data_IF_817549936888
#
_entry.id   IF_817549936888
#
_cell.length_a   1.000
_cell.length_b   1.000
_cell.length_c   1.000
_cell.angle_alpha   90.00
_cell.angle_beta   90.00
_cell.angle_gamma   90.00
#
_symmetry.space_group_name_H-M   'P 1'
#
loop_
_entity.id
_entity.type
_entity.pdbx_description
1 polymer ?
#
# COMPACT_ATOMS: atom_id res chain seq x y z
N UNK A 1 0.61 -21.82 4.11
CA UNK A 1 1.86 -21.08 4.68
C UNK A 1 1.31 -20.10 5.71
N UNK A 2 0.87 -19.94 6.59
CA UNK A 2 0.56 -18.46 7.34
C UNK A 2 1.71 -18.25 7.58
N UNK A 3 2.59 -17.48 6.73
CA UNK A 3 3.64 -16.44 8.10
C UNK A 3 2.83 -14.81 8.00
N UNK A 4 2.71 -15.27 9.64
CA UNK A 4 2.50 -14.40 10.41
C UNK A 4 3.73 -13.30 10.74
N UNK A 5 3.72 -11.92 10.34
CA UNK A 5 4.06 -11.07 10.99
C UNK A 5 4.93 -11.31 12.43
N UNK A 6 6.22 -11.49 12.33
CA UNK A 6 7.31 -11.89 13.85
C UNK A 6 6.79 -10.42 14.74
N UNK A 7 5.98 -10.14 15.33
CA UNK A 7 5.95 -9.27 16.55
C UNK A 7 6.77 -10.01 17.49
N UNK A 8 8.17 -8.94 17.88
CA UNK A 8 9.53 -9.29 19.33
C UNK A 8 8.53 -8.91 20.36
N UNK A 9 9.21 -9.53 21.29
CA UNK A 9 8.35 -9.92 22.71
C UNK A 9 8.41 -8.13 23.07
N UNK A 10 9.46 -6.88 22.51
CA UNK A 10 9.45 -5.63 22.50
C UNK A 10 7.85 -4.97 21.85
N UNK A 11 7.23 -5.89 21.06
CA UNK A 11 6.11 -5.20 20.79
C UNK A 11 6.36 -4.89 19.08
N UNK A 12 7.54 -5.25 18.57
CA UNK A 12 7.93 -4.91 17.17
C UNK A 12 8.19 -5.37 16.04
N UNK A 13 7.52 -5.12 14.57
CA UNK A 13 7.70 -5.94 13.93
C UNK A 13 9.03 -6.35 13.10
N UNK A 14 9.32 -7.74 13.33
CA UNK A 14 10.46 -7.86 12.43
C UNK A 14 10.66 -8.23 11.21
N UNK A 15 10.71 -6.90 10.08
CA UNK A 15 11.34 -7.13 8.53
C UNK A 15 12.73 -7.43 8.32
N UNK A 16 12.94 -8.67 8.18
CA UNK A 16 14.41 -8.84 7.60
C UNK A 16 14.96 -7.54 6.58
N UNK A 17 15.53 -6.81 6.97
CA UNK A 17 16.32 -5.95 6.34
C UNK A 17 16.08 -5.41 4.72
N UNK A 18 14.95 -5.80 4.59
CA UNK A 18 14.62 -5.57 2.73
C UNK A 18 13.42 -4.90 2.62
N UNK A 19 13.48 -3.77 2.38
CA UNK A 19 12.17 -3.18 1.89
C UNK A 19 12.24 -2.88 0.71
N UNK A 20 10.85 -3.22 -0.11
CA UNK A 20 11.33 -3.40 -1.95
C UNK A 20 10.35 -2.54 -1.84
N UNK A 21 10.37 -1.54 -2.64
CA UNK A 21 9.65 -0.27 -3.19
C UNK A 21 8.82 -0.88 -4.51
N UNK A 22 7.83 -1.09 -4.37
CA UNK A 22 6.87 -1.30 -5.69
C UNK A 22 6.32 -0.23 -6.98
N UNK A 23 7.36 -0.12 -7.69
CA UNK A 23 7.03 1.09 -8.71
C UNK A 23 5.82 1.36 -8.70
N UNK A 24 5.03 2.85 -8.81
CA UNK A 24 3.43 3.06 -8.47
C UNK A 24 2.84 2.81 -10.64
N UNK A 25 3.84 2.43 -11.47
CA UNK A 25 3.38 2.12 -12.52
C UNK A 25 2.86 0.83 -12.74
N UNK A 26 3.52 -0.03 -12.02
CA UNK A 26 3.53 -1.14 -11.82
C UNK A 26 1.96 -1.84 -11.13
N UNK A 27 0.93 -2.33 -12.08
CA UNK A 27 -0.44 -2.88 -11.69
C UNK A 27 -0.61 -4.14 -11.40
N UNK A 28 -2.02 -4.50 -11.00
CA UNK A 28 -2.39 -5.91 -11.81
C UNK A 28 -1.55 -6.85 -11.20
N UNK A 29 -1.50 -8.11 -11.68
CA UNK A 29 -0.60 -9.50 -11.26
C UNK A 29 0.49 -9.40 -12.28
N UNK A 30 1.63 -9.59 -11.54
CA UNK A 30 2.75 -9.47 -12.82
C UNK A 30 3.13 -10.74 -13.72
N UNK A 31 3.37 -10.10 -15.13
CA UNK A 31 3.21 -10.66 -16.14
C UNK A 31 5.37 -11.57 -15.28
N UNK A 32 5.21 -12.86 -15.50
CA UNK A 32 6.29 -13.05 -15.36
C UNK A 32 7.02 -14.03 -16.36
N UNK A 33 6.66 -13.52 -17.40
CA UNK A 33 7.16 -13.92 -18.89
C UNK A 33 7.87 -12.24 -19.36
N UNK A 34 9.09 -12.81 -19.67
CA UNK A 34 10.47 -11.30 -20.06
C UNK A 34 9.88 -11.31 -22.06
N UNK A 35 10.19 -10.54 -22.24
CA UNK A 35 10.65 -10.31 -23.75
C UNK A 35 8.90 -10.11 -24.54
N UNK A 36 7.78 -10.47 -23.91
CA UNK A 36 6.69 -10.26 -24.28
C UNK A 36 5.92 -9.54 -25.28
N UNK A 37 6.67 -8.24 -24.97
CA UNK A 37 6.56 -7.35 -26.03
C UNK A 37 6.76 -7.34 -27.22
N UNK A 38 8.01 -8.24 -27.51
CA UNK A 38 8.47 -8.50 -28.91
C UNK A 38 8.08 -9.89 -29.81
N UNK A 39 7.17 -10.30 -29.22
CA UNK A 39 6.56 -11.68 -29.78
C UNK A 39 5.27 -11.06 -30.72
N UNK A 40 5.87 -11.11 -31.86
CA UNK A 40 4.85 -11.34 -32.95
C UNK A 40 5.71 -11.88 -33.82
N UNK A 41 5.23 -13.54 -33.74
CA UNK A 41 5.63 -14.62 -34.49
C UNK A 41 3.88 -14.96 -34.95
N UNK A 42 4.55 -14.99 -36.83
CA UNK A 42 3.15 -15.57 -37.30
C UNK A 42 3.72 -16.99 -38.09
N UNK A 43 2.60 -17.88 -37.82
CA UNK A 43 3.37 -19.30 -38.80
C UNK A 43 2.94 -18.71 -40.27
N UNK A 44 3.22 -19.00 -41.29
CA UNK A 44 2.64 -19.32 -42.67
C UNK A 44 3.40 -17.50 -43.39
N UNK A 45 4.26 -17.29 -42.72
CA UNK A 45 5.52 -16.17 -43.49
C UNK A 45 6.54 -17.27 -43.98
N UNK A 46 7.27 -16.51 -44.87
CA UNK A 46 8.30 -16.74 -45.44
C UNK A 46 9.36 -17.19 -45.05
N UNK A 47 9.62 -16.54 -43.43
CA UNK A 47 10.30 -16.86 -42.19
C UNK A 47 9.76 -18.41 -41.30
N UNK A 48 8.49 -18.46 -41.54
CA UNK A 48 7.92 -19.32 -40.79
C UNK A 48 6.81 -20.61 -41.64
N UNK A 49 7.00 -21.27 -42.69
CA UNK A 49 6.10 -21.64 -43.39
C UNK A 49 5.19 -22.52 -43.19
N UNK A 50 5.62 -23.02 -41.90
CA UNK A 50 4.66 -23.71 -40.90
C UNK A 50 3.53 -23.27 -40.43
N UNK A 51 2.46 -23.99 -40.89
CA UNK A 51 1.26 -23.85 -40.24
C UNK A 51 0.56 -23.98 -38.93
N UNK A 52 1.24 -24.61 -38.31
CA UNK A 52 1.10 -25.45 -36.91
C UNK A 52 1.94 -25.25 -35.54
N UNK A 53 3.06 -23.94 -35.82
CA UNK A 53 3.96 -23.95 -34.34
C UNK A 53 4.41 -22.62 -34.12
N UNK A 54 4.84 -22.36 -33.11
CA UNK A 54 5.02 -21.15 -32.55
C UNK A 54 6.05 -22.02 -31.31
N UNK A 55 6.95 -21.69 -30.53
CA UNK A 55 6.93 -22.28 -29.40
C UNK A 55 8.06 -21.14 -28.72
N UNK A 56 8.39 -20.76 -27.41
CA UNK A 56 9.69 -20.13 -26.85
C UNK A 56 10.00 -20.75 -25.70
N UNK A 57 11.47 -20.60 -25.19
CA UNK A 57 11.59 -20.71 -24.04
C UNK A 57 10.81 -19.83 -23.02
N UNK A 58 10.13 -20.65 -21.58
CA UNK A 58 9.52 -19.83 -20.73
C UNK A 58 10.17 -19.96 -19.07
N UNK A 59 11.77 -20.71 -19.36
CA UNK A 59 12.13 -20.89 -17.89
C UNK A 59 12.41 -19.53 -17.06
N UNK A 60 12.50 -18.76 -17.47
CA UNK A 60 12.67 -17.59 -16.65
C UNK A 60 11.77 -17.32 -16.23
N UNK A 61 10.69 -17.64 -16.52
CA UNK A 61 9.31 -17.57 -16.07
C UNK A 61 8.75 -18.49 -14.83
N UNK A 62 9.50 -19.71 -15.18
CA UNK A 62 9.15 -20.59 -14.20
C UNK A 62 10.13 -21.13 -12.95
N UNK A 63 11.57 -20.33 -13.16
CA UNK A 63 12.04 -19.64 -11.91
C UNK A 63 11.24 -19.01 -10.97
N UNK A 64 10.57 -18.31 -11.67
CA UNK A 64 9.87 -17.36 -10.59
C UNK A 64 8.01 -18.74 -9.82
N UNK A 65 8.21 -19.76 -10.13
CA UNK A 65 7.26 -20.73 -10.01
C UNK A 65 7.87 -21.88 -9.12
N UNK A 66 7.17 -22.46 -8.00
CA UNK A 66 7.07 -23.54 -7.58
C UNK A 66 6.35 -24.98 -8.37
N UNK A 67 6.62 -26.39 -7.80
CA UNK A 67 5.82 -27.54 -8.33
C UNK A 67 4.46 -26.93 -7.66
N UNK A 68 3.40 -27.74 -8.40
CA UNK A 68 2.39 -27.49 -7.37
C UNK A 68 1.62 -25.64 -7.54
N UNK A 69 2.46 -24.92 -7.96
CA UNK A 69 1.47 -23.86 -8.53
C UNK A 69 0.43 -23.73 -9.41
N UNK A 70 -0.65 -23.32 -9.44
CA UNK A 70 -1.68 -22.85 -10.44
C UNK A 70 -0.99 -21.29 -11.14
N UNK A 71 -1.09 -21.26 -12.55
CA UNK A 71 -0.66 -20.65 -13.28
C UNK A 71 -1.86 -20.23 -13.96
N UNK A 72 -2.17 -18.81 -14.77
CA UNK A 72 -2.70 -18.59 -15.21
C UNK A 72 -1.86 -17.94 -17.07
N UNK A 73 -2.15 -18.36 -18.00
CA UNK A 73 -1.54 -18.07 -19.22
C UNK A 73 -2.28 -17.10 -19.79
N UNK A 74 -2.18 -16.28 -20.51
CA UNK A 74 -2.84 -15.46 -21.19
C UNK A 74 -2.11 -14.41 -22.41
N UNK A 75 -2.88 -14.59 -23.81
CA UNK A 75 -1.98 -14.45 -25.08
C UNK A 75 -3.01 -13.74 -25.94
N UNK A 76 -2.72 -12.94 -26.68
CA UNK A 76 -3.33 -12.11 -27.81
C UNK A 76 -2.94 -13.41 -29.51
N UNK A 77 -4.34 -13.66 -30.05
CA UNK A 77 -4.50 -14.87 -30.80
C UNK A 77 -5.21 -14.16 -32.22
N UNK A 78 -4.28 -14.12 -33.65
CA UNK A 78 -5.49 -14.17 -34.32
C UNK A 78 -5.10 -15.33 -35.69
N UNK A 79 -6.14 -15.64 -36.00
CA UNK A 79 -5.77 -16.79 -37.08
C UNK A 79 -6.62 -16.68 -38.16
N UNK A 80 -6.56 -17.77 -39.72
CA UNK A 80 -7.22 -17.02 -40.69
C UNK A 80 -8.26 -18.09 -40.30
N UNK A 81 -8.34 -19.02 -39.93
CA UNK A 81 -10.12 -19.73 -39.64
C UNK A 81 -10.30 -19.57 -38.22
N UNK A 82 -9.43 -20.51 -36.76
CA UNK A 82 -9.50 -20.08 -35.57
C UNK A 82 -10.44 -21.68 -35.25
N UNK A 83 -10.22 -22.80 -36.09
CA UNK A 83 -10.36 -24.18 -35.76
C UNK A 83 -10.03 -24.38 -34.28
N UNK A 84 -8.52 -24.65 -34.35
CA UNK A 84 -8.03 -25.24 -33.57
C UNK A 84 -6.56 -24.75 -32.96
N UNK A 85 -6.45 -24.83 -31.80
CA UNK A 85 -5.42 -24.53 -31.13
C UNK A 85 -4.53 -24.98 -29.73
N UNK A 86 -3.85 -26.01 -29.39
CA UNK A 86 -3.12 -26.18 -28.64
C UNK A 86 -2.16 -26.00 -27.82
N UNK A 87 -1.96 -25.39 -26.67
CA UNK A 87 -1.13 -24.74 -25.92
C UNK A 87 -0.53 -25.38 -24.65
N UNK A 88 0.63 -25.92 -24.60
CA UNK A 88 1.39 -26.98 -23.95
C UNK A 88 2.85 -26.77 -24.19
N UNK A 89 3.84 -27.31 -23.45
CA UNK A 89 5.12 -27.47 -23.17
C UNK A 89 5.41 -28.35 -23.73
N UNK A 90 5.66 -29.17 -24.19
CA UNK A 90 6.38 -30.79 -24.21
C UNK A 90 6.26 -31.24 -25.92
N UNK A 91 7.07 -30.75 -27.05
CA UNK A 91 7.82 -31.77 -27.29
C UNK A 91 9.42 -30.98 -27.59
N UNK A 92 10.06 -30.21 -26.99
CA UNK A 92 11.29 -30.10 -26.62
C UNK A 92 11.67 -30.06 -24.58
N UNK A 93 10.39 -31.01 -24.17
CA UNK A 93 11.00 -31.67 -22.95
C UNK A 93 11.88 -31.41 -22.12
N UNK A 94 11.15 -29.96 -21.34
CA UNK A 94 12.21 -29.45 -19.69
C UNK A 94 11.17 -30.55 -18.90
N UNK A 95 11.58 -30.00 -17.54
CA UNK A 95 11.79 -30.37 -16.01
C UNK A 95 10.12 -30.37 -15.91
N UNK A 96 9.46 -29.79 -15.99
CA UNK A 96 8.01 -28.98 -15.67
C UNK A 96 7.58 -28.93 -17.26
N UNK A 97 5.80 -29.64 -16.71
CA UNK A 97 4.54 -29.78 -17.68
C UNK A 97 3.68 -29.10 -17.33
N UNK A 98 2.31 -28.87 -18.09
CA UNK A 98 1.21 -28.33 -17.85
C UNK A 98 -0.03 -29.18 -17.74
N UNK A 99 -0.39 -29.04 -16.95
CA UNK A 99 -1.96 -30.27 -16.39
C UNK A 99 -2.66 -29.34 -15.55
N UNK A 100 -4.15 -29.71 -16.78
CA UNK A 100 -3.88 -29.91 -18.04
C UNK A 100 -3.18 -28.86 -18.85
N UNK A 101 -2.87 -29.44 -20.45
CA UNK A 101 -2.95 -28.67 -21.05
C UNK A 101 -3.61 -27.88 -21.84
N UNK A 102 -3.65 -27.24 -22.75
CA UNK A 102 -5.29 -26.39 -23.13
C UNK A 102 -5.27 -26.34 -24.30
N UNK A 103 -6.25 -26.65 -24.89
CA UNK A 103 -7.15 -27.01 -26.54
C UNK A 103 -7.76 -25.86 -26.25
N UNK A 104 -8.24 -25.22 -27.18
CA UNK A 104 -8.87 -24.09 -28.20
C UNK A 104 -9.53 -24.46 -29.05
N UNK A 105 -10.75 -24.44 -29.46
CA UNK A 105 -11.79 -24.65 -31.01
C UNK A 105 -12.25 -23.73 -31.06
N UNK A 106 -12.95 -23.47 -31.94
CA UNK A 106 -13.73 -22.59 -32.83
C UNK A 106 -13.88 -21.32 -32.13
N UNK A 107 -12.58 -20.34 -32.49
CA UNK A 107 -12.64 -19.00 -31.47
C UNK A 107 -12.60 -18.01 -32.72
N UNK A 108 -12.38 -18.49 -34.21
CA UNK A 108 -12.87 -17.18 -34.95
C UNK A 108 -11.42 -16.94 -35.21
N UNK A 109 -11.78 -16.15 -36.34
CA UNK A 109 -10.58 -15.29 -37.49
C UNK A 109 -10.29 -13.65 -36.27
N UNK A 110 -11.18 -13.48 -35.22
CA UNK A 110 -10.68 -11.84 -35.57
C UNK A 110 -9.55 -12.04 -34.02
N UNK A 111 -9.33 -10.57 -34.01
CA UNK A 111 -8.05 -11.00 -33.29
C UNK A 111 -8.12 -10.54 -31.63
N UNK A 112 -7.89 -11.55 -30.86
CA UNK A 112 -8.51 -12.03 -29.46
C UNK A 112 -7.86 -12.32 -28.78
N UNK A 113 -7.90 -11.88 -27.47
CA UNK A 113 -7.37 -12.43 -26.23
C UNK A 113 -7.64 -13.67 -25.59
N UNK A 114 -7.11 -14.51 -25.80
CA UNK A 114 -7.30 -16.22 -24.70
C UNK A 114 -6.73 -16.60 -23.20
N UNK A 115 -7.66 -17.00 -23.04
CA UNK A 115 -6.59 -17.44 -21.30
C UNK A 115 -6.79 -18.81 -20.87
N UNK A 116 -6.35 -19.29 -19.76
CA UNK A 116 -6.39 -20.48 -19.39
C UNK A 116 -5.67 -20.86 -17.98
N UNK A 117 -6.15 -21.36 -17.06
CA UNK A 117 -5.31 -21.95 -16.03
C UNK A 117 -4.71 -23.31 -15.93
N UNK A 118 -3.43 -23.46 -15.44
CA UNK A 118 -2.58 -24.63 -15.28
C UNK A 118 -2.34 -25.06 -13.96
N UNK A 119 -1.60 -26.09 -13.95
CA UNK A 119 -1.07 -26.43 -13.02
C UNK A 119 0.42 -27.17 -13.48
N UNK A 120 1.43 -26.47 -12.59
CA UNK A 120 3.02 -26.96 -12.88
C UNK A 120 3.43 -27.88 -12.19
N UNK A 121 3.71 -29.37 -13.00
CA UNK A 121 3.70 -30.49 -12.75
C UNK A 121 5.16 -30.90 -12.50
N UNK A 122 6.18 -31.59 -12.58
CA UNK A 122 7.36 -32.25 -12.55
C UNK A 122 6.60 -33.41 -13.88
N UNK A 123 7.92 -32.93 -14.88
CA UNK A 123 7.93 -34.01 -15.84
C UNK A 123 8.24 -35.52 -15.47
N UNK A 124 7.55 -36.58 -15.64
CA UNK A 124 7.83 -37.31 -15.19
C UNK A 124 8.47 -38.34 -16.37
N UNK A 125 8.60 -38.04 -17.75
CA UNK A 125 8.87 -38.49 -18.81
C UNK A 125 10.40 -38.28 -19.12
N UNK A 126 10.85 -38.51 -20.31
CA UNK A 126 12.19 -37.91 -20.85
C UNK A 126 12.35 -36.78 -20.97
N UNK A 127 13.66 -36.59 -20.17
CA UNK A 127 14.16 -34.88 -20.11
C UNK A 127 14.85 -35.04 -21.37
N UNK A 128 14.60 -34.04 -22.77
CA UNK A 128 15.30 -33.84 -24.09
C UNK A 128 16.18 -32.39 -23.81
N UNK A 129 15.59 -31.55 -23.11
CA UNK A 129 16.24 -30.18 -22.77
C UNK A 129 16.39 -29.58 -21.37
N UNK A 130 17.05 -30.51 -20.65
CA UNK A 130 17.34 -29.69 -19.52
C UNK A 130 17.76 -28.50 -18.99
N UNK A 131 16.87 -28.36 -17.56
CA UNK A 131 16.97 -26.47 -18.01
C UNK A 131 16.68 -25.46 -18.40
N UNK A 132 15.59 -25.86 -19.34
CA UNK A 132 14.80 -25.29 -20.16
C UNK A 132 13.41 -26.30 -20.86
N UNK A 133 12.35 -25.42 -19.94
CA UNK A 133 10.91 -25.54 -20.66
C UNK A 133 10.50 -24.65 -21.29
N UNK A 134 10.06 -25.29 -22.65
CA UNK A 134 9.44 -24.42 -23.85
C UNK A 134 7.63 -24.05 -23.92
N UNK A 135 6.89 -22.89 -24.08
CA UNK A 135 5.94 -22.73 -24.29
C UNK A 135 5.34 -23.24 -25.85
N UNK A 136 4.23 -24.04 -26.18
CA UNK A 136 4.39 -24.27 -27.59
C UNK A 136 2.48 -23.90 -27.57
N UNK A 137 2.76 -22.92 -29.13
CA UNK A 137 1.33 -23.26 -29.83
C UNK A 137 0.90 -23.58 -31.34
N UNK A 138 0.62 -24.60 -31.13
CA UNK A 138 -0.17 -25.77 -32.17
C UNK A 138 -1.19 -25.50 -32.56
N UNK A 139 -0.91 -25.55 -34.32
CA UNK A 139 -2.19 -25.56 -34.88
C UNK A 139 -2.16 -27.14 -35.87
N UNK A 140 -3.63 -27.58 -36.24
CA UNK A 140 -3.45 -28.92 -37.43
C UNK A 140 -2.56 -28.29 -38.66
N UNK A 141 -1.74 -29.62 -38.71
CA UNK A 141 -0.74 -29.53 -40.10
C UNK A 141 -1.82 -29.36 -41.33
N UNK A 142 -1.52 -28.87 -42.33
CA UNK A 142 -1.85 -28.86 -43.69
C UNK A 142 -3.71 -28.43 -43.67
N UNK A 143 -3.57 -27.61 -42.85
CA UNK A 143 -5.28 -26.94 -42.60
C UNK A 143 -5.47 -25.89 -43.11
N UNK A 144 -4.52 -25.17 -43.32
CA UNK A 144 -4.89 -23.54 -43.56
C UNK A 144 -4.88 -22.42 -42.57
N UNK A 145 -4.76 -23.04 -41.31
CA UNK A 145 -5.17 -22.13 -39.76
C UNK A 145 -4.07 -21.48 -39.59
N UNK A 146 -3.36 -20.62 -40.71
CA UNK A 146 -2.60 -19.84 -39.69
C UNK A 146 -2.58 -19.12 -38.27
N UNK A 147 -1.89 -18.73 -37.57
CA UNK A 147 -2.02 -18.21 -36.19
C UNK A 147 -0.95 -16.86 -36.22
N UNK A 148 -1.39 -15.56 -35.66
CA UNK A 148 -0.22 -14.73 -34.73
C UNK A 148 -0.23 -15.01 -33.20
N UNK A 149 0.75 -15.28 -32.53
CA UNK A 149 1.20 -15.37 -31.20
C UNK A 149 1.68 -13.35 -30.48
N UNK A 150 0.92 -13.10 -29.96
CA UNK A 150 1.60 -11.71 -29.20
C UNK A 150 0.87 -11.59 -27.99
N UNK A 151 1.99 -10.59 -27.12
CA UNK A 151 0.88 -10.92 -25.65
C UNK A 151 0.75 -11.16 -24.85
N UNK A 152 1.82 -12.37 -24.77
CA UNK A 152 1.94 -13.89 -24.12
C UNK A 152 2.27 -13.33 -22.64
N UNK A 153 1.52 -13.28 -21.58
CA UNK A 153 1.45 -13.32 -20.00
C UNK A 153 1.52 -14.86 -19.55
N UNK A 154 2.33 -14.89 -18.98
CA UNK A 154 2.04 -15.85 -17.33
C UNK A 154 1.85 -15.55 -15.93
N UNK A 155 1.22 -15.41 -15.44
CA UNK A 155 0.62 -14.89 -13.96
C UNK A 155 1.04 -16.18 -12.96
N UNK A 156 0.78 -15.76 -11.76
CA UNK A 156 0.65 -16.97 -10.88
C UNK A 156 -0.47 -16.96 -10.42
N UNK A 157 -1.58 -17.76 -9.96
CA UNK A 157 -2.63 -17.94 -9.28
C UNK A 157 -3.46 -18.02 -10.36
N UNK A 158 -5.20 -18.64 -10.23
CA UNK A 158 -6.30 -18.79 -10.81
C UNK A 158 -6.71 -17.58 -11.13
N UNK A 159 -6.59 -16.88 -12.70
CA UNK A 159 -7.46 -15.76 -13.02
C UNK A 159 -9.04 -15.81 -13.09
N UNK A 160 -9.91 -15.43 -12.89
CA UNK A 160 -10.79 -15.69 -13.30
C UNK A 160 -12.12 -15.04 -14.38
N UNK A 161 -10.97 -14.07 -14.80
CA UNK A 161 -11.12 -13.36 -15.83
C UNK A 161 -10.09 -13.02 -16.85
N UNK A 162 -10.40 -12.92 -18.15
CA UNK A 162 -8.95 -13.32 -19.07
C UNK A 162 -8.05 -11.99 -18.51
N UNK A 163 -6.94 -11.77 -18.12
CA UNK A 163 -6.07 -10.72 -17.59
C UNK A 163 -5.44 -9.84 -19.01
N UNK A 164 -5.50 -8.59 -18.65
CA UNK A 164 -4.70 -7.63 -19.51
C UNK A 164 -3.61 -7.81 -19.65
N UNK A 165 -2.72 -7.34 -21.09
CA UNK A 165 -1.73 -7.89 -21.11
C UNK A 165 -0.73 -6.62 -20.22
N UNK A 166 0.65 -7.23 -19.68
CA UNK A 166 1.77 -5.87 -19.37
C UNK A 166 3.09 -6.53 -19.63
N UNK A 167 3.75 -5.84 -20.12
CA UNK A 167 5.41 -6.51 -20.18
C UNK A 167 5.43 -6.58 -18.97
N UNK A 168 6.97 -7.37 -18.95
CA UNK A 168 7.28 -8.16 -17.59
C UNK A 168 7.92 -6.81 -16.92
N UNK A 169 8.41 -6.89 -15.38
CA UNK A 169 9.13 -5.63 -14.90
C UNK A 169 10.20 -5.48 -15.19
N UNK A 170 10.77 -6.66 -15.40
CA UNK A 170 12.18 -6.97 -16.03
C UNK A 170 12.39 -6.13 -17.48
N UNK A 171 11.35 -6.30 -18.63
CA UNK A 171 11.64 -5.48 -19.63
C UNK A 171 11.58 -4.18 -19.54
N UNK A 172 11.31 -3.90 -18.09
CA UNK A 172 11.38 -2.27 -17.81
C UNK A 172 12.28 -2.12 -16.90
N UNK A 173 13.61 -3.14 -16.59
CA UNK A 173 14.57 -2.63 -16.00
C UNK A 173 14.10 -2.92 -14.24
N UNK A 174 13.48 -3.20 -13.98
CA UNK A 174 12.88 -3.21 -12.61
C UNK A 174 13.15 -4.96 -11.72
N UNK A 175 13.95 -4.69 -10.80
CA UNK A 175 14.42 -6.25 -10.15
C UNK A 175 13.75 -6.51 -8.87
N UNK A 176 12.73 -6.96 -9.28
CA UNK A 176 11.46 -7.63 -8.45
C UNK A 176 11.83 -8.94 -7.61
N UNK A 177 11.50 -8.75 -6.73
CA UNK A 177 11.97 -10.19 -5.75
C UNK A 177 10.42 -11.12 -6.06
N UNK A 178 11.33 -12.55 -6.53
CA UNK A 178 10.15 -13.37 -7.44
C UNK A 178 8.92 -13.65 -6.39
N UNK A 179 8.83 -13.54 -5.09
CA UNK A 179 7.55 -13.80 -4.35
C UNK A 179 6.35 -12.45 -4.14
N UNK A 180 6.67 -11.17 -4.78
CA UNK A 180 5.92 -10.64 -5.76
C UNK A 180 5.39 -10.66 -6.77
N UNK A 181 4.31 -11.64 -6.49
CA UNK A 181 3.06 -11.85 -8.21
C UNK A 181 2.11 -10.72 -8.16
N UNK A 182 1.71 -9.64 -7.47
CA UNK A 182 0.91 -8.76 -7.62
C UNK A 182 1.27 -7.53 -7.04
N UNK A 183 0.82 -6.21 -7.93
CA UNK A 183 0.92 -5.08 -7.50
C UNK A 183 0.64 -4.04 -7.08
N UNK A 184 -1.44 -4.43 -6.92
CA UNK A 184 -2.24 -4.26 -6.56
C UNK A 184 -2.10 -4.31 -4.67
N UNK A 185 -1.90 -5.02 -4.64
CA UNK A 185 -1.68 -5.37 -3.33
C UNK A 185 -0.28 -4.37 -2.42
N UNK A 186 -0.84 -2.93 -2.16
CA UNK A 186 -0.09 -2.43 -1.52
C UNK A 186 1.18 -2.46 -0.65
N UNK A 187 0.66 -3.46 -0.08
CA UNK A 187 2.24 -3.78 1.31
C UNK A 187 1.88 -5.25 1.32
N UNK A 188 3.05 -6.28 1.37
CA UNK A 188 3.04 -7.20 1.34
C UNK A 188 4.57 -7.92 2.02
N UNK A 189 4.14 -9.19 2.88
CA UNK A 189 4.98 -9.69 3.45
C UNK A 189 5.43 -10.93 3.29
N UNK A 190 7.20 -10.85 3.08
CA UNK A 190 7.53 -12.37 3.34
C UNK A 190 8.52 -12.86 4.10
N UNK A 191 9.04 -13.71 4.33
CA UNK A 191 9.97 -14.54 5.15
C UNK A 191 11.29 -13.79 5.50
N UNK A 192 11.65 -12.83 4.01
CA UNK A 192 12.73 -12.21 3.85
C UNK A 192 13.09 -10.61 3.63
N UNK A 193 11.76 -10.14 3.73
CA UNK A 193 11.41 -8.47 3.80
C UNK A 193 9.84 -8.31 3.73
N UNK A 194 10.00 -7.06 3.25
CA UNK A 194 8.79 -6.67 2.89
C UNK A 194 8.76 -5.52 1.36
N UNK A 195 7.26 -5.48 1.11
CA UNK A 195 7.22 -5.08 -0.09
C UNK A 195 6.30 -3.53 -0.06
N UNK A 196 6.41 -2.44 -0.20
CA UNK A 196 5.14 -1.69 -0.35
C UNK A 196 4.92 -0.59 -1.48
N UNK A 197 4.33 -0.13 -1.88
CA UNK A 197 3.74 1.08 -2.94
C UNK A 197 4.39 2.47 -2.10
N UNK A 198 4.73 2.62 -1.04
CA UNK A 198 5.64 4.23 -0.77
C UNK A 198 6.42 3.40 0.43
N UNK A 199 7.53 4.14 0.58
CA UNK A 199 8.08 4.42 2.05
C UNK A 199 8.55 5.61 2.51
N UNK A 200 7.76 6.03 3.46
CA UNK A 200 8.09 7.21 3.92
C UNK A 200 8.69 6.60 5.01
N UNK A 201 10.14 7.72 5.50
CA UNK A 201 10.83 7.75 6.22
C UNK A 201 10.44 8.76 7.53
N UNK A 202 10.46 8.33 8.99
CA UNK A 202 10.03 9.27 9.96
C UNK A 202 11.35 9.53 10.31
N UNK A 203 11.20 10.91 10.07
CA UNK A 203 12.57 11.98 11.01
C UNK A 203 12.68 11.35 12.34
N UNK A 204 14.18 11.22 13.12
CA UNK A 204 14.49 10.56 14.42
C UNK A 204 14.12 11.14 15.26
N UNK A 205 13.80 12.62 15.12
CA UNK A 205 13.87 13.26 16.12
C UNK A 205 11.79 13.32 16.60
N UNK A 206 11.18 13.08 15.96
CA UNK A 206 9.76 13.03 15.83
C UNK A 206 9.36 11.65 16.68
N UNK A 207 8.82 11.65 17.60
CA UNK A 207 8.57 10.70 18.85
C UNK A 207 6.97 10.66 18.75
N UNK A 208 6.87 9.83 19.36
CA UNK A 208 5.06 10.03 20.44
C UNK A 208 3.93 9.28 19.21
N UNK A 209 3.16 10.26 19.17
CA UNK A 209 1.78 10.34 18.16
C UNK A 209 1.80 11.66 17.72
N UNK A 210 1.62 11.89 16.28
CA UNK A 210 1.81 13.26 15.71
C UNK A 210 0.62 14.10 16.57
N UNK A 211 1.16 15.19 16.66
CA UNK A 211 0.21 16.42 17.36
C UNK A 211 -0.16 17.41 15.96
N UNK A 212 -1.68 17.50 16.05
CA UNK A 212 -2.12 18.22 15.10
C UNK A 212 -2.48 19.61 15.26
N UNK A 213 -1.67 20.17 15.78
CA UNK A 213 -2.08 21.59 16.04
C UNK A 213 -0.79 22.37 16.16
N UNK A 214 -0.60 23.20 15.62
CA UNK A 214 0.52 24.20 15.15
C UNK A 214 1.03 25.19 16.69
N UNK A 215 2.44 25.63 16.77
CA UNK A 215 2.69 26.53 18.13
C UNK A 215 2.23 26.45 19.08
N UNK A 216 2.23 24.67 19.37
CA UNK A 216 1.18 24.34 20.83
C UNK A 216 2.20 24.40 21.56
N UNK A 217 3.29 24.66 21.40
CA UNK A 217 4.03 24.74 22.81
C UNK A 217 4.42 25.83 23.60
N UNK A 218 3.93 27.06 22.99
CA UNK A 218 4.13 28.52 23.02
C UNK A 218 3.31 28.75 24.46
N UNK A 219 3.96 28.96 25.85
CA UNK A 219 2.99 29.90 26.69
C UNK A 219 2.09 30.70 26.30
N UNK A 220 0.98 30.52 26.82
CA UNK A 220 -0.02 31.46 26.84
C UNK A 220 -0.68 31.23 28.75
N UNK A 221 -0.36 32.72 28.92
CA UNK A 221 -0.70 33.44 30.15
C UNK A 221 -1.64 34.69 29.73
N UNK A 222 -2.62 34.58 30.56
CA UNK A 222 -3.62 36.00 30.54
C UNK A 222 -5.18 35.55 31.20
N UNK A 223 -5.75 36.22 31.35
CA UNK A 223 -7.09 36.25 31.71
C UNK A 223 -8.13 36.54 30.26
N UNK A 224 -7.88 36.47 29.67
CA UNK A 224 -8.70 36.61 28.36
C UNK A 224 -9.57 35.61 28.24
N UNK A 225 -10.70 35.37 27.74
CA UNK A 225 -11.74 34.40 27.60
C UNK A 225 -11.26 33.26 26.63
N UNK A 226 -10.91 33.79 24.94
CA UNK A 226 -10.04 32.84 24.52
C UNK A 226 -8.67 32.65 25.14
N UNK A 227 -7.71 31.63 25.66
CA UNK A 227 -6.89 32.21 26.05
C UNK A 227 -5.68 31.17 25.10
N UNK A 228 -6.34 30.56 24.11
CA UNK A 228 -5.29 29.70 23.12
C UNK A 228 -6.18 29.30 22.14
N UNK A 229 -5.43 30.04 20.85
CA UNK A 229 -6.15 29.76 19.35
C UNK A 229 -4.78 29.04 18.59
N UNK A 230 -5.03 27.84 17.63
CA UNK A 230 -4.32 27.01 17.69
C UNK A 230 -4.58 26.71 15.91
N UNK A 231 -3.66 27.16 15.32
CA UNK A 231 -4.44 26.38 13.82
C UNK A 231 -4.09 24.89 13.52
N UNK A 232 -5.05 24.32 12.80
CA UNK A 232 -3.85 22.73 12.40
C UNK A 232 -3.14 22.76 11.87
N UNK A 233 -2.13 21.83 11.42
CA UNK A 233 -1.05 21.64 11.26
C UNK A 233 -1.70 21.24 9.49
N UNK A 234 -0.91 20.46 9.06
CA UNK A 234 -1.36 19.92 7.58
C UNK A 234 -2.89 19.70 7.10
N UNK A 235 -3.05 18.10 8.02
CA UNK A 235 -4.07 17.41 8.46
C UNK A 235 -5.55 18.03 9.75
N UNK A 236 -6.46 18.33 9.02
CA UNK A 236 -7.45 19.11 10.26
C UNK A 236 -7.98 17.40 10.69
N UNK A 237 -9.04 18.07 12.08
CA UNK A 237 -9.48 16.67 12.94
C UNK A 237 -11.10 16.54 12.14
N UNK A 238 -11.27 15.02 11.78
CA UNK A 238 -12.47 14.76 10.90
C UNK A 238 -13.60 14.82 11.66
N UNK A 239 -14.42 15.24 11.32
CA UNK A 239 -15.90 14.92 12.14
C UNK A 239 -16.09 13.11 12.26
N UNK A 240 -16.30 12.83 13.50
CA UNK A 240 -17.12 11.65 13.83
C UNK A 240 -15.51 10.66 14.62
N UNK A 241 -14.52 10.88 13.55
CA UNK A 241 -13.53 10.41 14.28
C UNK A 241 -12.53 10.56 16.09
N UNK A 242 -12.56 9.45 16.51
CA UNK A 242 -11.84 10.45 17.72
C UNK A 242 -10.38 10.64 17.95
N UNK A 243 -10.52 11.77 18.88
CA UNK A 243 -8.79 12.59 19.08
C UNK A 243 -8.69 12.46 20.83
N UNK A 244 -7.77 12.76 21.06
CA UNK A 244 -7.19 12.77 22.09
C UNK A 244 -6.71 14.61 22.64
N UNK A 245 -6.90 15.22 23.17
CA UNK A 245 -6.33 16.53 23.62
C UNK A 245 -5.62 16.17 24.99
N UNK A 246 -4.15 16.47 24.56
CA UNK A 246 -3.06 16.49 26.36
C UNK A 246 -2.75 17.88 26.34
N UNK A 247 -3.18 18.79 27.46
CA UNK A 247 -2.59 19.45 27.88
C UNK A 247 -2.15 19.76 28.91
N UNK A 248 -0.71 20.77 29.82
CA UNK A 248 -0.41 21.11 30.80
C UNK A 248 -0.77 22.13 30.70
N UNK A 249 -1.39 22.95 32.09
CA UNK A 249 -2.05 23.69 32.07
C UNK A 249 -2.51 23.93 33.51
N UNK A 250 -2.86 26.01 33.63
CA UNK A 250 -3.95 25.83 35.39
C UNK A 250 -4.54 26.69 35.15
N UNK A 251 -5.42 26.40 35.20
CA UNK A 251 -6.74 27.73 35.15
C UNK A 251 -6.68 28.49 36.21
N UNK A 252 -7.26 29.86 36.36
CA UNK A 252 -7.35 30.92 37.32
C UNK A 252 -8.11 30.40 38.68
N UNK A 253 -8.62 30.49 39.80
CA UNK A 253 -9.01 30.08 40.99
C UNK A 253 -10.49 30.47 40.61
N UNK A 254 -11.38 31.77 39.91
CA UNK A 254 -11.91 32.06 39.63
C UNK A 254 -12.64 31.57 38.40
N UNK A 255 -12.07 30.48 37.80
CA UNK A 255 -12.57 29.65 36.22
C UNK A 255 -12.72 28.63 37.01
N UNK A 256 -13.58 27.70 36.35
CA UNK A 256 -13.45 26.21 36.49
C UNK A 256 -13.44 25.24 35.35
N UNK A 257 -12.88 25.71 34.41
CA UNK A 257 -12.45 24.76 33.18
C UNK A 257 -11.40 25.45 32.23
N UNK A 258 -10.88 24.61 31.01
CA UNK A 258 -10.78 25.24 30.00
C UNK A 258 -11.46 24.10 29.02
N UNK A 259 -11.88 24.80 28.57
CA UNK A 259 -12.80 23.99 27.26
C UNK A 259 -12.09 24.27 25.45
N UNK A 260 -12.38 23.43 25.02
CA UNK A 260 -11.73 23.12 23.66
C UNK A 260 -12.89 23.59 22.67
N UNK A 261 -12.79 24.36 21.90
CA UNK A 261 -13.65 24.40 20.66
C UNK A 261 -13.22 24.76 19.06
N UNK A 262 -14.32 24.27 18.46
CA UNK A 262 -14.11 23.80 16.73
C UNK A 262 -14.97 25.06 16.85
N UNK A 263 -14.99 25.02 14.99
CA UNK A 263 -15.98 25.65 14.24
C UNK A 263 -16.35 26.85 14.59
N UNK A 264 -15.22 28.21 15.19
CA UNK A 264 -15.00 29.52 15.42
C UNK A 264 -15.65 29.56 16.89
N UNK A 265 -15.80 28.80 17.92
CA UNK A 265 -15.77 29.19 18.92
C UNK A 265 -17.66 28.57 19.32
N UNK A 266 -18.41 27.04 18.11
CA UNK A 266 -19.66 27.30 18.19
C UNK A 266 -19.81 25.88 18.55
N UNK A 267 -18.38 25.19 18.83
CA UNK A 267 -19.12 23.31 19.22
C UNK A 267 -18.08 23.66 19.96
N UNK A 268 -18.09 22.40 21.28
CA UNK A 268 -17.21 22.28 22.49
C UNK A 268 -17.23 21.23 22.61
N UNK A 269 -16.35 19.99 22.28
CA UNK A 269 -16.61 18.64 21.90
C UNK A 269 -16.05 18.28 24.00
N UNK A 270 -15.20 19.04 24.43
CA UNK A 270 -14.21 18.31 25.29
C UNK A 270 -13.74 19.75 26.41
N UNK A 271 -14.00 19.40 27.99
CA UNK A 271 -13.13 20.17 28.62
C UNK A 271 -12.47 19.66 29.76
N UNK A 272 -11.51 20.99 30.46
CA UNK A 272 -10.77 19.90 31.39
C UNK A 272 -10.66 20.67 32.73
N UNK A 273 -10.47 20.39 33.61
CA UNK A 273 -10.61 21.05 34.70
C UNK A 273 -9.21 20.83 35.52
N UNK A 274 -8.86 21.80 36.68
CA UNK A 274 -7.97 21.60 37.49
C UNK A 274 -7.48 20.67 37.94
N UNK A 275 -8.85 19.98 38.73
CA UNK A 275 -8.59 18.51 39.29
C UNK A 275 -8.43 17.26 38.94
N UNK A 276 -8.41 17.28 37.38
CA UNK A 276 -8.55 16.35 36.22
C UNK A 276 -6.61 16.24 36.19
N UNK A 277 -5.79 17.17 36.89
CA UNK A 277 -4.65 17.23 36.12
C UNK A 277 -3.59 16.09 37.19
N UNK A 278 -2.90 15.56 36.14
CA UNK A 278 -1.89 14.74 36.94
C UNK A 278 -1.26 15.55 38.25
N UNK A 279 0.11 15.36 38.83
CA UNK A 279 1.01 16.27 39.73
C UNK A 279 1.66 16.86 39.01
N UNK A 280 1.78 16.48 37.57
CA UNK A 280 2.75 17.13 37.10
C UNK A 280 2.14 18.43 36.23
N UNK A 281 0.80 18.72 36.40
CA UNK A 281 -0.22 19.99 36.18
C UNK A 281 -0.33 19.53 34.58
N UNK A 282 -0.03 18.01 34.09
CA UNK A 282 -1.18 17.47 32.73
C UNK A 282 -2.53 17.00 32.84
N UNK A 283 -3.01 16.74 31.35
CA UNK A 283 -4.62 16.61 31.94
C UNK A 283 -4.90 15.57 30.22
N UNK A 284 -5.49 15.01 30.18
CA UNK A 284 -5.65 14.14 28.90
C UNK A 284 -7.05 14.17 28.85
N UNK A 285 -7.90 14.38 27.78
CA UNK A 285 -9.18 14.11 27.31
C UNK A 285 -9.48 13.33 25.64
N UNK A 286 -10.17 12.40 26.05
CA UNK A 286 -10.60 11.84 24.64
C UNK A 286 -11.92 12.35 24.31
N UNK A 287 -12.11 12.74 23.28
CA UNK A 287 -13.14 13.32 22.14
C UNK A 287 -13.63 12.48 20.82
N UNK A 288 -15.22 12.19 20.69
CA UNK A 288 -15.18 12.47 18.99
C UNK A 288 -15.70 13.66 18.58
N UNK A 289 -15.19 14.15 17.38
CA UNK A 289 -14.64 15.35 17.04
C UNK A 289 -16.17 15.82 16.25
N UNK A 290 -16.65 16.75 16.33
CA UNK A 290 -18.02 17.27 16.18
C UNK A 290 -18.07 18.35 15.22
N UNK A 291 -18.30 18.87 14.52
CA UNK A 291 -18.68 20.56 13.70
C UNK A 291 -19.67 20.74 13.67
N UNK A 292 -20.14 22.44 14.03
CA UNK A 292 -21.06 22.80 14.04
C UNK A 292 -21.77 22.87 12.32
N UNK A 293 -23.10 22.85 12.05
CA UNK A 293 -23.15 22.84 11.31
C UNK A 293 -22.92 23.85 9.77
N UNK A 294 -22.31 23.97 8.68
CA UNK A 294 -21.52 24.74 8.01
C UNK A 294 -20.11 25.46 8.42
N UNK A 295 -19.77 24.78 9.21
CA UNK A 295 -18.43 25.61 10.15
C UNK A 295 -17.30 24.59 10.13
N UNK A 296 -17.07 23.66 9.37
CA UNK A 296 -16.08 22.58 9.19
C UNK A 296 -15.16 23.62 8.46
N UNK A 297 -13.56 22.44 8.98
CA UNK A 297 -12.45 23.35 8.36
C UNK A 297 -12.42 23.52 6.85
N UNK A 298 -13.32 22.88 5.60
CA UNK A 298 -13.50 22.85 4.46
C UNK A 298 -14.43 24.15 4.04
N UNK A 299 -15.11 25.22 5.22
CA UNK A 299 -16.08 25.95 4.46
C UNK A 299 -15.50 27.44 4.76
N UNK A 300 -14.54 27.48 5.65
CA UNK A 300 -13.91 28.50 5.84
C UNK A 300 -12.04 28.63 6.24
N UNK A 301 -11.27 29.56 6.05
CA UNK A 301 -10.00 29.12 7.05
C UNK A 301 -10.33 29.50 8.16
N UNK A 302 -11.08 30.56 8.70
CA UNK A 302 -11.30 30.46 10.18
C UNK A 302 -11.77 29.39 11.03
N UNK A 303 -12.02 28.35 10.49
CA UNK A 303 -12.80 27.25 10.90
C UNK A 303 -11.60 26.27 11.16
N UNK A 304 -9.97 25.95 10.29
CA UNK A 304 -8.69 25.88 10.37
C UNK A 304 -8.34 26.02 11.49
N UNK A 305 -8.66 26.26 12.54
CA UNK A 305 -8.26 26.25 14.04
C UNK A 305 -9.13 25.45 15.39
N UNK A 306 -8.31 25.25 16.29
CA UNK A 306 -9.08 25.01 17.81
C UNK A 306 -8.82 26.32 18.34
N UNK A 307 -10.28 26.86 19.81
CA UNK A 307 -9.67 27.68 20.36
C UNK A 307 -10.25 26.69 22.12
N UNK A 308 -8.86 27.34 22.87
CA UNK A 308 -8.60 26.87 24.78
C UNK A 308 -9.68 28.22 24.93
N UNK A 309 -11.03 27.96 25.40
CA UNK A 309 -11.67 28.77 26.32
C UNK A 309 -11.90 28.75 28.09
N UNK A 310 -11.47 29.20 28.81
CA UNK A 310 -11.14 29.69 29.75
C UNK A 310 -12.62 30.14 30.03
N UNK A 311 -13.30 29.14 31.44
CA UNK A 311 -14.75 29.49 31.93
C UNK A 311 -14.72 29.03 33.45
N UNK A 312 -15.62 30.34 33.66
CA UNK A 312 -16.67 31.01 32.91
C UNK A 312 -15.91 31.91 32.15
N UNK A 313 -16.63 32.79 31.20
CA UNK A 313 -16.33 34.45 30.63
C UNK A 313 -16.06 35.54 31.60
N UNK A 314 -16.67 34.97 32.62
CA UNK A 314 -16.49 36.33 33.69
C UNK A 314 -16.12 36.44 34.62
N UNK A 315 -14.87 35.27 35.00
CA UNK A 315 -13.68 35.13 36.10
C UNK A 315 -12.58 36.27 35.26
N UNK A 316 -11.72 36.80 35.79
CA UNK A 316 -10.69 37.75 35.64
C UNK A 316 -9.46 36.98 36.21
N UNK A 317 -8.90 36.19 37.02
CA UNK A 317 -8.08 35.48 37.11
C UNK A 317 -7.32 34.94 35.82
N UNK A 318 -5.87 34.92 36.14
CA UNK A 318 -4.94 34.60 34.86
C UNK A 318 -5.32 33.27 35.13
N UNK A 319 -5.08 32.42 33.69
CA UNK A 319 -4.91 30.88 33.58
C UNK A 319 -3.50 31.18 32.24
N UNK A 320 -3.29 29.80 32.85
CA UNK A 320 -2.23 29.51 31.97
C UNK A 320 -2.04 28.38 31.44
N UNK A 321 -1.59 28.13 29.82
CA UNK A 321 -1.25 26.72 28.95
C UNK A 321 0.30 26.77 28.63
N UNK A 322 0.82 26.19 29.27
CA UNK A 322 2.12 25.79 29.05
C UNK A 322 2.75 25.28 27.61
N UNK A 323 1.85 23.80 27.35
CA UNK A 323 1.30 23.31 26.10
C UNK A 323 0.17 22.42 26.03
N UNK A 324 -0.28 22.19 24.53
CA UNK A 324 -1.40 21.55 24.55
C UNK A 324 -1.04 20.54 23.09
N UNK A 325 -1.54 19.50 23.31
CA UNK A 325 -1.45 18.43 21.60
C UNK A 325 -2.88 18.12 21.43
N UNK A 326 -3.11 17.88 20.15
CA UNK A 326 -4.19 16.52 19.79
C UNK A 326 -3.38 15.92 18.73
N UNK A 327 -4.02 14.40 19.76
CA UNK A 327 -3.51 13.23 18.80
C UNK A 327 -4.65 12.39 18.62
N UNK A 328 -4.37 11.97 17.51
CA UNK A 328 -5.59 10.63 16.51
C UNK A 328 -6.00 9.40 17.85
N UNK A 329 -6.81 9.57 17.86
CA UNK A 329 -7.25 7.85 18.50
C UNK A 329 -7.41 8.56 20.57
N UNK A 330 -6.96 6.69 20.81
CA UNK A 330 -7.39 6.87 22.26
C UNK A 330 -6.24 7.38 23.00
N UNK A 331 -4.99 7.07 22.51
CA UNK A 331 -3.89 6.98 23.20
C UNK A 331 -3.04 8.57 23.51
N UNK A 332 -2.20 8.61 24.60
CA UNK A 332 -1.72 9.60 25.00
C UNK A 332 -0.42 9.15 24.66
N UNK A 333 0.50 10.52 24.05
CA UNK A 333 2.13 10.08 24.42
C UNK A 333 2.73 11.46 24.86
N UNK A 334 4.13 11.90 25.21
CA UNK A 334 4.80 12.55 25.74
C UNK A 334 4.55 14.10 24.85
N UNK A 335 4.08 15.02 25.17
CA UNK A 335 4.20 15.99 23.95
C UNK A 335 5.65 16.21 23.09
N UNK A 336 5.37 16.90 22.09
CA UNK A 336 6.16 17.38 20.84
C UNK A 336 5.33 17.73 19.99
N UNK A 337 6.11 18.96 19.28
CA UNK A 337 5.94 20.30 18.55
C UNK A 337 5.23 19.30 17.07
N UNK A 338 4.15 19.53 16.76
CA UNK A 338 3.31 19.27 15.42
C UNK A 338 4.70 18.95 14.30
N UNK A 339 4.80 18.27 13.42
CA UNK A 339 5.90 17.89 12.26
C UNK A 339 5.77 19.18 11.63
N UNK A 340 5.19 19.47 11.39
CA UNK A 340 4.67 20.99 10.32
C UNK A 340 5.25 22.59 11.43
N UNK A 341 5.89 22.10 12.86
CA UNK A 341 6.12 23.04 13.54
C UNK A 341 7.74 22.81 13.52
N UNK A 342 8.09 22.15 13.14
CA UNK A 342 9.71 21.52 12.50
C UNK A 342 9.82 21.23 11.02
N UNK A 343 9.09 21.74 10.20
CA UNK A 343 9.49 21.89 8.57
C UNK A 343 8.85 20.52 7.75
N UNK A 344 8.40 19.68 8.88
CA UNK A 344 8.00 17.85 8.25
C UNK A 344 7.30 18.09 7.73
N UNK A 345 6.60 17.84 6.11
CA UNK A 345 5.35 17.52 5.31
C UNK A 345 5.11 16.28 5.74
N UNK A 346 4.32 15.15 6.14
CA UNK A 346 4.09 14.12 6.86
C UNK A 346 2.54 13.14 5.81
N UNK A 347 2.41 12.13 5.67
CA UNK A 347 1.49 11.95 5.11
C UNK A 347 0.74 11.94 6.05
N UNK A 348 -0.99 12.00 5.86
CA UNK A 348 -1.99 12.50 7.01
C UNK A 348 -2.28 11.24 8.10
N UNK A 349 -2.53 10.08 6.93
CA UNK A 349 -2.74 9.01 7.69
C UNK A 349 -1.04 8.27 8.82
N UNK A 350 0.14 8.83 8.90
CA UNK A 350 0.97 8.37 9.98
C UNK A 350 0.41 9.15 10.95
N UNK A 351 0.50 9.18 12.25
CA UNK A 351 -0.22 9.11 13.44
C UNK A 351 0.23 8.90 14.36
N UNK A 352 1.50 7.62 14.45
CA UNK A 352 2.38 7.37 15.38
C UNK A 352 4.09 7.50 14.78
N UNK A 353 4.92 7.97 15.73
CA UNK A 353 5.88 8.13 15.19
C UNK A 353 6.87 6.74 16.10
N UNK A 354 6.15 6.34 17.23
CA UNK A 354 6.59 4.99 17.68
C UNK A 354 6.33 3.87 17.06
N UNK A 355 7.58 3.39 16.37
CA UNK A 355 7.36 2.44 15.78
C UNK A 355 6.75 2.28 13.96
N UNK A 356 6.72 1.29 13.35
CA UNK A 356 6.28 1.19 11.74
C UNK A 356 4.83 1.62 11.84
N UNK A 357 4.12 2.13 10.72
CA UNK A 357 3.30 2.57 9.79
C UNK A 357 2.86 2.02 8.85
N UNK A 358 1.48 1.05 8.75
CA UNK A 358 1.53 0.34 7.54
C UNK A 358 -0.04 0.41 6.85
N UNK A 359 -0.35 0.98 5.71
CA UNK A 359 -1.80 1.12 4.95
C UNK A 359 -1.96 0.66 3.75
N UNK A 360 -2.60 0.88 3.26
CA UNK A 360 -3.18 0.75 1.61
C UNK A 360 -1.91 2.04 0.99
N UNK A 361 -1.48 3.23 1.05
CA UNK A 361 -0.82 3.77 0.63
C UNK A 361 0.45 3.32 0.76
N UNK A 362 1.28 3.11 1.60
CA UNK A 362 2.11 2.48 2.08
C UNK A 362 3.01 1.77 3.22
N UNK A 363 4.17 2.18 3.36
CA UNK A 363 4.71 2.16 5.11
C UNK A 363 5.36 3.44 5.43
N UNK A 364 5.18 3.28 6.59
CA UNK A 364 6.09 4.61 7.40
C UNK A 364 7.25 4.11 8.55
N UNK A 365 8.37 4.65 8.66
CA UNK A 365 9.35 3.52 9.68
C UNK A 365 10.11 4.60 10.10
N UNK A 366 10.77 4.62 11.03
CA UNK A 366 11.91 5.41 11.79
C UNK A 366 13.25 4.88 10.66
N UNK A 367 14.26 5.47 10.10
CA UNK A 367 15.82 5.36 9.82
C UNK A 367 15.55 3.52 9.91
N UNK A 368 15.97 2.92 8.67
CA UNK A 368 16.82 1.99 8.97
C UNK A 368 18.40 1.92 8.39
N UNK A 369 18.72 2.49 10.20
CA UNK A 369 20.47 2.45 10.32
C UNK A 369 21.03 1.32 9.58
N UNK A 370 21.49 1.42 8.48
CA UNK A 370 22.50 0.46 8.07
C UNK A 370 23.15 -0.27 8.89
N UNK A 371 23.00 -1.75 9.07
CA UNK A 371 23.37 -2.58 9.60
C UNK A 371 22.60 -3.00 11.27
N UNK A 372 21.41 -2.43 11.31
CA UNK A 372 20.59 -2.99 12.52
C UNK A 372 19.41 -3.76 11.92
N UNK A 373 19.82 -5.49 11.76
CA UNK A 373 18.76 -6.12 12.00
C UNK A 373 18.33 -6.95 13.79
N UNK A 374 17.28 -6.75 13.82
CA UNK A 374 16.40 -7.54 15.23
C UNK A 374 16.56 -9.13 14.61
#
# INVERSE_FOLDING_TARGET
MTVKARFGADGKVGIADEVVEIPPELTGDRNLFEGSASIKKSTGSAEFPREYLYFSSIQHALDKCEIGDDITISFDVQATKGAFLLVYNSNRDGERVFSPQKQFTNFGTAKQRLSFVTKLMPNTGTIGSPGNTFIEFYSNYDSGDFFTISNLKIEKGIKTVTPTWQPAPEDLGYAIPNWIHNFDNPVQFHGEGVAARRVVEIPAELMGGRNLIKDSGVLKRGAKYDLGHYLFGEHTLVEGETYTITAKFQHGSDRARLSLYSSGGYNSPVSMTNAERNSEGICSKTFVMSYAAGKKPSDSDIYKAVTLYQMPSSGTTSSTIEWVKIEKGVKTTPWQAAPEDLGYSLPGWIHNFNGPQFNKEGIAIKEIEEGRVF
#
